data_IF_985380066131
#
_entry.id   IF_985380066131
#
_cell.length_a   1.000
_cell.length_b   1.000
_cell.length_c   1.000
_cell.angle_alpha   90.00
_cell.angle_beta   90.00
_cell.angle_gamma   90.00
#
_symmetry.space_group_name_H-M   'P 1'
#
loop_
_entity.id
_entity.type
_entity.pdbx_description
1 polymer ?
#
# COMPACT_ATOMS: atom_id res chain seq x y z
N UNK A 1 2.15 7.70 -31.71
CA UNK A 1 1.89 7.69 -30.10
C UNK A 1 1.59 5.94 -29.55
N UNK A 2 2.48 5.23 -28.77
CA UNK A 2 2.60 4.12 -28.28
C UNK A 2 1.79 3.97 -26.42
N UNK A 3 0.90 3.26 -26.58
CA UNK A 3 0.49 2.98 -25.52
C UNK A 3 1.57 2.15 -24.20
N UNK A 4 1.37 1.99 -23.28
CA UNK A 4 2.06 1.37 -22.55
C UNK A 4 1.74 1.00 -21.14
N UNK A 5 1.41 -0.17 -20.85
CA UNK A 5 1.13 -0.12 -18.66
C UNK A 5 2.21 0.73 -18.25
N UNK A 6 1.39 0.88 -16.80
CA UNK A 6 2.39 1.56 -15.95
C UNK A 6 3.17 0.70 -15.34
N UNK A 7 4.01 1.02 -14.60
CA UNK A 7 5.25 0.43 -14.32
C UNK A 7 4.52 -0.15 -12.59
N UNK A 8 5.07 -0.87 -12.22
CA UNK A 8 4.71 -1.12 -10.65
C UNK A 8 4.97 -0.36 -9.68
N UNK A 9 6.59 0.54 -9.86
CA UNK A 9 6.78 1.71 -9.00
C UNK A 9 5.64 2.99 -9.43
N UNK A 10 4.80 3.21 -10.25
CA UNK A 10 3.88 4.20 -10.53
C UNK A 10 2.65 3.93 -9.94
N UNK A 11 2.29 2.56 -10.20
CA UNK A 11 1.16 2.30 -9.32
C UNK A 11 1.29 2.16 -7.98
N UNK A 12 2.76 1.66 -7.01
CA UNK A 12 2.88 1.96 -5.89
C UNK A 12 2.25 3.60 -5.18
N UNK A 13 2.87 4.74 -5.96
CA UNK A 13 2.34 5.94 -5.74
C UNK A 13 1.18 6.75 -6.39
N UNK A 14 0.28 5.99 -7.06
CA UNK A 14 -1.07 6.38 -7.42
C UNK A 14 -1.62 5.57 -5.97
N UNK A 15 -1.36 4.47 -5.38
CA UNK A 15 -1.67 3.91 -4.35
C UNK A 15 -1.30 4.97 -3.17
N UNK A 16 -0.50 5.24 -2.91
CA UNK A 16 -0.01 6.29 -1.53
C UNK A 16 1.56 5.51 -1.23
N UNK A 17 1.68 4.51 -1.62
CA UNK A 17 2.93 3.69 -0.99
C UNK A 17 4.35 4.51 -1.17
N UNK A 18 5.28 3.69 -0.61
CA UNK A 18 6.86 4.74 -0.62
C UNK A 18 7.24 4.05 -1.70
N UNK A 19 7.93 4.37 -2.76
CA UNK A 19 8.57 3.96 -3.95
C UNK A 19 9.45 2.77 -3.51
N UNK A 20 9.53 1.79 -4.38
CA UNK A 20 9.65 0.35 -3.79
C UNK A 20 8.76 -0.70 -2.86
N UNK A 21 8.32 -0.13 -2.72
CA UNK A 21 7.26 -0.55 -1.07
C UNK A 21 7.44 -2.07 -1.79
N UNK A 22 6.65 -2.46 -2.73
CA UNK A 22 6.17 -4.20 -2.74
C UNK A 22 7.37 -4.63 -3.89
N UNK A 23 8.50 -4.06 -3.40
CA UNK A 23 9.79 -4.62 -4.41
C UNK A 23 10.60 -5.42 -2.90
N UNK A 24 9.93 -6.36 -3.00
CA UNK A 24 10.73 -7.50 -1.38
C UNK A 24 11.14 -8.74 -2.14
N UNK A 25 12.18 -9.58 -1.42
CA UNK A 25 12.57 -11.36 -2.10
C UNK A 25 11.61 -11.96 -2.22
N UNK A 26 11.45 -12.77 -3.44
CA UNK A 26 10.59 -13.46 -3.75
C UNK A 26 11.07 -15.19 -4.40
N UNK A 27 10.29 -15.98 -3.64
CA UNK A 27 10.69 -17.62 -3.73
C UNK A 27 12.19 -17.91 -3.49
N UNK A 28 12.84 -17.30 -2.29
CA UNK A 28 14.29 -17.24 -2.16
C UNK A 28 15.39 -16.67 -2.59
N UNK A 29 14.83 -16.08 -3.80
CA UNK A 29 15.49 -14.76 -4.79
C UNK A 29 15.77 -13.72 -4.09
N UNK A 30 16.77 -12.80 -4.29
CA UNK A 30 16.77 -11.07 -3.41
C UNK A 30 16.00 -9.97 -4.11
N UNK A 31 15.23 -9.12 -3.67
CA UNK A 31 14.24 -8.38 -4.01
C UNK A 31 14.21 -7.76 -5.54
N UNK A 32 15.34 -7.40 -5.63
CA UNK A 32 15.63 -7.10 -7.32
C UNK A 32 15.50 -8.29 -8.46
N UNK A 33 15.10 -9.35 -8.17
CA UNK A 33 14.88 -10.28 -8.73
C UNK A 33 13.36 -10.47 -8.64
N UNK A 34 12.57 -9.66 -7.60
CA UNK A 34 11.14 -9.70 -7.95
C UNK A 34 10.49 -9.60 -9.28
N UNK A 35 10.05 -10.42 -9.68
CA UNK A 35 8.88 -10.10 -10.97
C UNK A 35 7.90 -9.40 -10.53
N UNK A 36 7.25 -8.44 -11.47
CA UNK A 36 6.55 -6.99 -11.35
C UNK A 36 4.94 -7.75 -11.22
N UNK A 37 4.46 -9.48 -12.28
CA UNK A 37 3.83 -9.71 -11.56
C UNK A 37 2.94 -10.08 -10.29
N UNK A 38 3.79 -10.27 -9.42
CA UNK A 38 3.46 -10.41 -7.75
C UNK A 38 3.88 -9.00 -7.13
N UNK A 39 3.80 -8.10 -7.58
CA UNK A 39 3.97 -6.58 -6.86
C UNK A 39 2.55 -6.09 -7.58
N UNK A 40 2.15 -6.35 -8.59
CA UNK A 40 1.03 -5.39 -9.04
C UNK A 40 -0.17 -6.59 -8.74
N UNK A 41 -0.57 -7.92 -8.58
CA UNK A 41 -0.99 -8.72 -7.55
C UNK A 41 -1.04 -8.16 -6.52
N UNK A 42 -0.02 -7.81 -5.31
CA UNK A 42 -0.11 -6.91 -4.24
C UNK A 42 -0.57 -5.56 -4.39
N UNK A 43 -0.40 -4.55 -5.04
CA UNK A 43 -1.09 -3.39 -5.04
C UNK A 43 -2.58 -3.30 -5.23
N UNK A 44 -2.68 -4.23 -6.29
CA UNK A 44 -4.30 -4.57 -7.01
C UNK A 44 -5.08 -5.25 -5.66
N UNK A 45 -4.90 -5.83 -4.48
CA UNK A 45 -5.23 -6.26 -3.57
C UNK A 45 -5.27 -5.22 -2.38
N UNK A 46 -4.55 -4.56 -2.72
CA UNK A 46 -3.88 -3.62 -1.21
C UNK A 46 -5.01 -2.51 -1.48
N UNK A 47 -5.34 -1.54 -0.62
CA UNK A 47 -5.79 -0.20 -0.19
C UNK A 47 -5.46 0.93 -0.20
N UNK A 48 -5.73 1.98 -1.26
CA UNK A 48 -5.05 3.16 -1.37
C UNK A 48 -4.89 3.47 0.22
N UNK A 49 -3.60 4.07 0.17
CA UNK A 49 -2.85 4.42 1.62
C UNK A 49 -3.99 5.83 1.78
N UNK A 50 -4.36 7.00 1.59
CA UNK A 50 -4.46 7.88 2.20
C UNK A 50 -6.05 7.62 2.54
N UNK A 51 -6.91 6.36 1.82
CA UNK A 51 -8.24 5.99 2.51
C UNK A 51 -8.20 5.78 3.70
N UNK A 52 -6.84 4.92 4.02
CA UNK A 52 -7.24 4.14 5.19
C UNK A 52 -6.63 4.97 6.45
N UNK A 53 -5.67 6.01 5.74
CA UNK A 53 -5.61 7.06 6.65
C UNK A 53 -6.78 8.07 7.12
N UNK A 54 -7.18 8.25 6.66
CA UNK A 54 -8.60 9.01 6.94
C UNK A 54 -9.59 7.97 7.54
N UNK A 55 -9.43 6.68 7.68
CA UNK A 55 -10.61 5.89 8.22
C UNK A 55 -10.02 5.85 9.46
N UNK A 56 -8.55 5.02 9.55
CA UNK A 56 -8.53 4.75 10.64
C UNK A 56 -8.17 6.24 11.72
N UNK A 57 -7.43 7.45 11.67
CA UNK A 57 -7.73 8.75 12.42
C UNK A 57 -9.20 8.82 12.63
N UNK A 58 -10.40 8.12 12.22
CA UNK A 58 -11.79 9.27 12.60
C UNK A 58 -11.97 7.38 13.86
N UNK A 59 -11.25 6.06 13.35
CA UNK A 59 -11.64 5.06 14.62
C UNK A 59 -10.59 5.49 15.58
N UNK A 60 -9.26 5.87 15.70
CA UNK A 60 -9.00 6.55 17.01
C UNK A 60 -9.45 7.18 17.86
N UNK A 61 -10.11 8.15 16.78
CA UNK A 61 -10.53 9.64 17.44
C UNK A 61 -11.69 8.95 18.69
N UNK A 62 -12.89 8.20 17.98
CA UNK A 62 -13.63 7.55 18.44
C UNK A 62 -13.16 6.75 19.97
N UNK A 63 -11.76 5.54 19.65
CA UNK A 63 -11.18 4.78 20.48
C UNK A 63 -11.03 5.92 21.66
N UNK A 64 -10.36 6.75 21.25
CA UNK A 64 -10.12 8.09 22.48
C UNK A 64 -11.09 8.43 22.82
N UNK A 65 -12.18 8.70 22.71
CA UNK A 65 -13.59 9.15 23.59
C UNK A 65 -13.94 8.13 24.54
N UNK A 66 -14.07 6.83 24.25
CA UNK A 66 -14.44 5.81 24.48
C UNK A 66 -13.56 5.48 25.98
N UNK A 67 -12.23 5.86 25.77
CA UNK A 67 -11.00 5.40 26.45
C UNK A 67 -10.94 6.45 28.17
N UNK A 68 -11.69 7.51 27.64
CA UNK A 68 -11.73 8.88 28.44
C UNK A 68 -13.16 8.50 29.32
N UNK A 69 -14.16 7.87 28.69
CA UNK A 69 -15.26 7.75 29.71
C UNK A 69 -15.65 6.77 30.59
N UNK A 70 -14.26 5.72 30.23
CA UNK A 70 -14.51 4.45 30.66
C UNK A 70 -13.29 4.74 32.01
N UNK A 71 -12.76 5.96 32.15
CA UNK A 71 -11.83 5.91 33.63
C UNK A 71 -12.80 7.42 34.91
#
# INVERSE_FOLDING_TARGET
>A
MAVRRLTPRECERLQGFDDDHTLIPWRGKPADQCPDGPRYKALGNSMAVPCMAWIGKRIDAVDRNNRKDNK
#
